data_IF_211500593421
#
_entry.id   IF_211500593421
#
_cell.length_a   1.000
_cell.length_b   1.000
_cell.length_c   1.000
_cell.angle_alpha   90.00
_cell.angle_beta   90.00
_cell.angle_gamma   90.00
#
_symmetry.space_group_name_H-M   'P 1'
#
loop_
_entity.id
_entity.type
_entity.pdbx_description
1 polymer ?
#
# COMPACT_ATOMS: atom_id res chain seq x y z
N UNK A 1 -28.61 -68.99 0.54
CA UNK A 1 -29.09 -67.67 0.65
C UNK A 1 -28.18 -66.62 1.00
N UNK A 2 -27.59 -65.31 -0.56
CA UNK A 2 -27.45 -63.86 0.23
C UNK A 2 -26.30 -63.90 0.95
N UNK A 3 -25.23 -63.16 0.35
CA UNK A 3 -25.51 -61.96 -0.35
C UNK A 3 -23.90 -61.29 -0.51
N UNK A 4 -23.35 -60.91 -1.97
CA UNK A 4 -22.40 -60.09 -2.52
C UNK A 4 -21.84 -59.30 -1.50
N UNK A 5 -20.53 -58.65 -1.73
CA UNK A 5 -20.15 -57.69 -0.94
C UNK A 5 -19.44 -56.27 -1.14
N UNK A 6 -18.63 -55.26 -0.12
CA UNK A 6 -18.55 -54.20 -0.37
C UNK A 6 -17.17 -53.73 -0.15
N UNK A 7 -16.07 -53.93 -1.00
CA UNK A 7 -14.77 -52.85 -0.85
C UNK A 7 -15.53 -51.04 -0.42
N UNK A 8 -15.04 -51.60 0.84
CA UNK A 8 -14.88 -49.75 1.48
C UNK A 8 -13.46 -48.94 1.15
N UNK A 9 -13.08 -48.65 -0.30
CA UNK A 9 -12.00 -47.93 -0.43
C UNK A 9 -12.33 -46.34 0.34
N UNK A 10 -11.61 -46.30 1.40
CA UNK A 10 -11.15 -45.06 1.94
C UNK A 10 -10.70 -43.95 1.09
N UNK A 11 -11.22 -43.72 -0.31
CA UNK A 11 -10.27 -42.52 -0.52
C UNK A 11 -10.07 -41.43 0.09
N UNK A 12 -9.27 -40.89 0.94
CA UNK A 12 -8.99 -39.73 1.50
C UNK A 12 -8.42 -38.93 0.15
N UNK A 13 -9.05 -38.34 -0.62
CA UNK A 13 -8.79 -37.40 -1.85
C UNK A 13 -8.52 -35.81 -0.78
N UNK A 14 -7.20 -35.84 -0.26
CA UNK A 14 -6.50 -34.38 -0.27
C UNK A 14 -7.79 -33.43 -0.58
N UNK A 15 -7.95 -33.29 0.86
CA UNK A 15 -8.47 -31.40 0.67
C UNK A 15 -7.28 -30.92 1.13
N UNK A 16 -6.34 -30.38 -0.44
CA UNK A 16 -5.65 -29.19 -0.29
C UNK A 16 -6.52 -28.40 -0.88
N UNK A 17 -7.29 -27.70 0.31
CA UNK A 17 -7.34 -26.34 -0.03
C UNK A 17 -6.39 -25.62 -0.45
N UNK A 18 -5.79 -25.57 -1.88
CA UNK A 18 -5.54 -24.14 -2.09
C UNK A 18 -6.00 -22.87 -1.36
N UNK A 19 -5.26 -22.58 -0.26
CA UNK A 19 -5.78 -21.24 0.61
C UNK A 19 -5.46 -20.73 -0.92
N UNK A 20 -6.61 -20.17 -2.20
CA UNK A 20 -6.11 -19.08 -3.12
C UNK A 20 -5.83 -17.95 -1.99
N UNK A 21 -4.56 -17.70 -2.08
CA UNK A 21 -3.68 -16.46 -2.12
C UNK A 21 -4.49 -15.76 -3.37
N UNK A 22 -5.30 -14.95 -2.96
CA UNK A 22 -6.09 -14.07 -3.91
C UNK A 22 -5.07 -13.04 -4.45
N UNK A 23 -4.58 -13.17 -5.33
CA UNK A 23 -3.50 -12.78 -6.04
C UNK A 23 -3.90 -11.25 -6.27
N UNK A 24 -4.02 -10.39 -5.15
CA UNK A 24 -5.06 -9.01 -5.33
C UNK A 24 -4.00 -8.40 -5.93
N UNK A 25 -4.21 -8.33 -7.27
CA UNK A 25 -3.04 -7.62 -8.44
C UNK A 25 -3.62 -6.38 -7.82
N UNK A 26 -2.81 -5.62 -7.05
CA UNK A 26 -2.75 -4.03 -6.63
C UNK A 26 -2.49 -3.09 -7.63
N UNK A 27 -2.61 -3.59 -8.58
CA UNK A 27 -1.71 -2.50 -10.41
C UNK A 27 -3.16 -1.99 -10.24
N UNK A 28 -3.38 -0.69 -10.49
CA UNK A 28 -4.78 -0.17 -10.42
C UNK A 28 -6.03 -0.05 -9.43
N UNK A 29 -5.49 -0.30 -8.21
CA UNK A 29 -6.34 -0.15 -7.16
C UNK A 29 -6.16 1.16 -5.98
N UNK A 30 -5.22 1.31 -6.45
CA UNK A 30 -5.11 3.11 -5.46
C UNK A 30 -5.01 4.04 -6.90
N UNK A 31 -6.13 4.46 -7.04
CA UNK A 31 -5.92 5.60 -7.75
C UNK A 31 -6.13 7.26 -6.79
N UNK A 32 -5.31 7.77 -8.22
CA UNK A 32 -4.65 9.19 -7.68
C UNK A 32 -6.00 9.71 -8.41
N UNK A 33 -6.89 10.52 -7.83
CA UNK A 33 -8.31 11.66 -8.55
C UNK A 33 -7.62 12.88 -8.87
N UNK A 34 -7.03 13.30 -8.21
CA UNK A 34 -5.92 14.83 -8.47
C UNK A 34 -5.05 14.72 -7.93
N UNK A 35 -3.69 15.36 -8.60
CA UNK A 35 -2.61 15.93 -8.16
C UNK A 35 -2.37 16.86 -8.65
N UNK A 36 -1.50 17.55 -7.91
CA UNK A 36 -0.62 18.80 -8.07
C UNK A 36 0.46 19.44 -7.47
N UNK A 37 1.28 20.04 -7.99
CA UNK A 37 2.64 19.97 -7.54
C UNK A 37 3.58 21.31 -8.52
N UNK A 38 3.48 22.48 -7.22
CA UNK A 38 3.55 23.50 -7.18
C UNK A 38 5.01 23.90 -6.51
N UNK A 39 6.01 24.53 -7.68
CA UNK A 39 7.35 25.35 -6.57
C UNK A 39 6.92 26.70 -5.96
N UNK A 40 7.16 26.85 -4.30
CA UNK A 40 6.51 27.91 -4.08
C UNK A 40 7.64 28.60 -3.18
N UNK A 41 8.66 29.17 -3.34
CA UNK A 41 9.75 30.10 -3.21
C UNK A 41 10.86 29.14 -3.47
N UNK A 42 11.24 28.44 -1.96
CA UNK A 42 12.16 27.62 -1.75
C UNK A 42 12.12 26.13 -1.50
N UNK A 43 10.10 25.93 -1.42
CA UNK A 43 9.60 24.78 -1.06
C UNK A 43 8.52 24.03 -2.60
N UNK A 44 9.07 23.03 -2.51
CA UNK A 44 7.83 22.40 -3.68
C UNK A 44 7.17 21.68 -2.23
N UNK A 45 5.70 22.08 -3.42
CA UNK A 45 4.12 21.62 -2.40
C UNK A 45 3.43 20.84 -3.28
N UNK A 46 3.13 19.45 -3.00
CA UNK A 46 2.86 18.17 -3.30
C UNK A 46 1.23 18.17 -2.92
N UNK A 47 0.27 18.19 -3.48
CA UNK A 47 -1.10 18.28 -3.01
C UNK A 47 -1.43 16.86 -3.87
N UNK A 48 -2.17 15.29 -3.00
CA UNK A 48 -2.83 14.85 -4.11
C UNK A 48 -4.03 14.15 -3.44
N UNK A 49 -5.06 13.89 -4.22
CA UNK A 49 -6.18 13.11 -3.59
C UNK A 49 -5.89 11.42 -4.06
N UNK A 50 -5.89 10.71 -3.00
CA UNK A 50 -5.84 8.87 -3.14
C UNK A 50 -6.83 8.54 -2.42
N UNK A 51 -7.25 7.75 -3.73
CA UNK A 51 -8.67 7.11 -3.37
C UNK A 51 -8.37 5.56 -2.98
N UNK A 52 -9.01 4.75 -1.63
CA UNK A 52 -8.29 3.66 -1.15
C UNK A 52 -9.81 2.90 -2.07
N UNK A 53 -10.78 3.28 -1.94
CA UNK A 53 -11.65 2.75 -2.25
C UNK A 53 -11.84 1.14 -3.25
N UNK A 54 -12.53 0.33 -2.55
CA UNK A 54 -11.79 -1.44 -3.54
C UNK A 54 -10.73 -2.03 -2.92
N UNK A 55 -9.88 -1.01 -2.27
CA UNK A 55 -8.35 -1.80 -2.13
C UNK A 55 -8.97 -3.14 -0.84
N UNK A 56 -8.20 -3.79 -1.78
CA UNK A 56 -8.18 -5.30 -0.39
C UNK A 56 -6.79 -5.74 0.00
N UNK A 57 -6.29 -5.42 1.64
CA UNK A 57 -5.33 -5.34 1.99
C UNK A 57 -5.01 -7.15 2.51
N UNK A 58 -4.50 -7.66 2.23
CA UNK A 58 -4.50 -9.47 2.87
C UNK A 58 -4.47 -9.10 4.77
N UNK A 59 -4.97 -9.59 5.63
CA UNK A 59 -5.52 -9.62 6.87
C UNK A 59 -3.63 -9.70 7.45
N UNK A 60 -3.01 -10.16 7.63
CA UNK A 60 -1.16 -10.49 7.95
C UNK A 60 -0.86 -8.89 6.66
N UNK A 61 -1.05 -8.10 6.31
CA UNK A 61 -0.26 -7.74 5.01
C UNK A 61 -0.62 -6.61 5.50
N UNK A 62 0.50 -5.21 4.58
CA UNK A 62 0.30 -3.94 4.89
C UNK A 62 0.74 -3.56 3.75
N UNK A 63 0.13 -2.15 2.91
CA UNK A 63 0.30 -1.71 1.89
C UNK A 63 0.90 -0.11 2.42
N UNK A 64 2.20 -0.06 1.75
CA UNK A 64 2.53 1.17 2.01
C UNK A 64 2.79 2.40 0.65
N UNK A 65 2.07 3.01 0.45
CA UNK A 65 1.74 4.29 -0.49
C UNK A 65 2.37 5.51 -0.29
N UNK A 66 3.84 5.58 -1.07
CA UNK A 66 4.31 6.41 -0.84
C UNK A 66 4.68 7.67 -2.30
N UNK A 67 4.34 8.75 -2.32
CA UNK A 67 4.90 9.37 -3.43
C UNK A 67 6.42 9.65 -3.20
N UNK A 68 6.50 9.65 -4.70
CA UNK A 68 8.10 9.65 -5.28
C UNK A 68 8.59 10.37 -5.92
N UNK A 69 9.22 11.74 -5.96
CA UNK A 69 10.23 11.93 -7.20
C UNK A 69 11.27 11.28 -7.29
N UNK A 70 11.51 11.47 -8.84
CA UNK A 70 12.96 11.13 -9.44
C UNK A 70 13.47 11.51 -10.82
N UNK A 71 14.79 11.40 -10.64
CA UNK A 71 15.38 12.42 -12.15
C UNK A 71 16.84 11.53 -12.25
N UNK A 72 16.99 10.43 -13.21
CA UNK A 72 17.75 9.61 -13.46
C UNK A 72 18.27 8.70 -11.98
N UNK A 73 19.37 9.20 -11.24
CA UNK A 73 20.08 9.11 -10.34
C UNK A 73 19.33 9.63 -9.00
N UNK A 74 18.84 10.76 -8.86
CA UNK A 74 18.17 11.81 -7.97
C UNK A 74 17.25 10.79 -7.90
N UNK A 75 16.43 10.58 -6.39
CA UNK A 75 15.46 10.55 -6.07
C UNK A 75 14.97 10.70 -4.38
N UNK A 76 13.42 10.90 -4.05
CA UNK A 76 13.21 11.39 -3.32
C UNK A 76 11.77 10.59 -2.60
N UNK A 77 11.78 9.60 -1.50
CA UNK A 77 10.36 8.58 -1.44
C UNK A 77 10.31 9.73 -0.06
N UNK A 78 8.89 10.00 -0.35
CA UNK A 78 8.08 10.69 0.79
C UNK A 78 7.25 9.48 1.67
N UNK A 79 7.14 10.25 2.72
CA UNK A 79 5.86 9.91 3.78
C UNK A 79 5.03 8.69 3.47
N UNK A 80 4.76 7.18 3.51
CA UNK A 80 3.96 6.70 3.09
C UNK A 80 2.59 6.53 3.90
N UNK A 81 1.64 6.98 2.96
CA UNK A 81 0.16 5.95 3.93
C UNK A 81 0.38 4.53 3.57
N UNK A 82 0.04 3.80 4.91
CA UNK A 82 0.07 2.80 5.38
C UNK A 82 -1.74 2.23 5.64
N UNK A 83 -1.71 1.00 4.67
CA UNK A 83 -3.36 0.68 4.78
C UNK A 83 -2.48 -0.61 5.48
N UNK A 84 -3.48 -0.93 6.47
CA UNK A 84 -3.20 -1.91 7.52
C UNK A 84 -4.48 -3.21 7.30
N UNK A 85 -3.78 -4.64 6.78
CA UNK A 85 -5.07 -5.35 6.91
C UNK A 85 -5.43 -5.83 8.49
N UNK A 86 -6.67 -6.66 8.70
CA UNK A 86 -7.03 -6.53 9.84
C UNK A 86 -6.08 -7.12 10.90
N UNK A 87 -4.77 -7.59 11.24
CA UNK A 87 -4.10 -8.71 11.91
C UNK A 87 -3.30 -7.55 11.92
N UNK A 88 -2.74 -6.56 11.03
CA UNK A 88 -1.91 -5.70 10.95
C UNK A 88 -2.06 -4.44 11.81
N UNK A 89 -3.52 -4.28 11.67
CA UNK A 89 -3.81 -3.31 12.41
C UNK A 89 -4.10 -3.16 13.85
N UNK A 90 -4.48 -4.49 13.99
CA UNK A 90 -4.02 -5.11 15.77
C UNK A 90 -2.63 -4.89 15.98
N UNK A 91 -1.91 -5.22 15.37
CA UNK A 91 -0.59 -5.26 15.82
C UNK A 91 -0.13 -3.52 15.89
N UNK A 92 -0.62 -2.44 15.54
CA UNK A 92 -0.11 -1.10 15.60
C UNK A 92 -1.58 -0.63 16.51
N UNK A 93 -2.41 -1.08 16.52
CA UNK A 93 -3.11 -0.35 17.97
C UNK A 93 -2.16 -0.83 19.10
N UNK A 94 -1.78 -2.61 19.13
CA UNK A 94 -0.84 -2.52 20.24
C UNK A 94 0.27 -1.80 20.37
N UNK A 95 0.65 -1.47 19.35
CA UNK A 95 2.07 -0.84 19.48
C UNK A 95 1.83 0.42 20.11
N UNK A 96 1.03 0.94 19.36
CA UNK A 96 0.14 2.82 19.77
C UNK A 96 0.22 2.82 21.07
N UNK A 97 -0.64 1.57 22.16
CA UNK A 97 -0.77 1.68 23.13
C UNK A 97 0.58 1.29 24.24
N UNK A 98 1.40 0.63 23.67
CA UNK A 98 2.28 0.02 24.24
C UNK A 98 3.87 0.93 24.48
N UNK A 99 4.07 1.70 23.01
CA UNK A 99 5.16 1.66 22.88
C UNK A 99 4.97 3.59 22.16
N UNK A 100 3.83 4.14 22.45
CA UNK A 100 3.25 5.70 21.77
C UNK A 100 3.31 5.61 20.17
N UNK A 101 2.83 6.59 19.85
CA UNK A 101 2.70 6.97 18.09
C UNK A 101 3.94 6.84 17.30
N UNK A 102 4.71 7.64 17.80
CA UNK A 102 6.17 7.75 16.96
C UNK A 102 6.19 6.31 16.28
N UNK A 103 6.73 5.43 17.34
CA UNK A 103 6.91 3.81 17.07
C UNK A 103 6.24 3.39 16.60
N UNK A 104 4.68 3.90 16.76
CA UNK A 104 3.63 2.72 15.52
C UNK A 104 3.58 3.48 14.55
N UNK A 105 3.74 4.34 14.28
CA UNK A 105 3.63 5.05 12.71
C UNK A 105 4.81 4.88 11.88
N UNK A 106 5.87 4.39 12.69
CA UNK A 106 7.36 4.53 11.67
C UNK A 106 7.74 4.71 10.23
N UNK A 107 7.25 6.32 10.77
CA UNK A 107 7.85 6.84 9.71
C UNK A 107 6.13 7.23 8.76
N UNK A 108 5.50 6.60 8.56
CA UNK A 108 4.34 7.29 8.06
C UNK A 108 3.61 8.48 8.15
N UNK A 109 3.38 8.58 6.92
CA UNK A 109 1.99 10.38 7.21
C UNK A 109 0.79 10.00 7.39
N UNK A 110 0.20 8.28 7.45
CA UNK A 110 -0.95 8.06 7.79
C UNK A 110 -1.11 6.66 7.86
N UNK A 111 -1.80 6.03 8.98
CA UNK A 111 -1.77 4.70 9.18
C UNK A 111 -3.57 4.25 9.21
N UNK A 112 -4.05 3.51 8.37
CA UNK A 112 -5.00 3.01 8.26
C UNK A 112 -5.47 1.76 8.22
N UNK A 113 -6.71 1.36 9.16
CA UNK A 113 -7.26 0.17 8.65
C UNK A 113 -7.90 -0.37 7.30
N UNK A 114 -7.51 -1.16 6.52
CA UNK A 114 -8.45 -1.76 5.24
C UNK A 114 -9.49 -1.57 5.81
N UNK A 115 -10.42 -1.34 4.43
CA UNK A 115 -12.02 -1.09 4.47
C UNK A 115 -12.49 -1.07 3.17
N UNK A 116 -12.29 -2.04 2.47
CA UNK A 116 -12.57 -2.01 0.52
C UNK A 116 -13.73 -1.50 0.74
N UNK A 117 -14.84 -2.03 1.58
CA UNK A 117 -16.29 -1.16 1.38
C UNK A 117 -16.48 -0.11 1.39
N UNK A 118 -15.91 0.91 2.31
CA UNK A 118 -15.75 2.18 2.72
C UNK A 118 -15.06 2.64 1.25
N UNK A 119 -15.85 4.18 0.87
CA UNK A 119 -14.88 5.20 0.43
C UNK A 119 -14.01 5.59 0.77
N UNK A 120 -12.90 5.62 0.83
CA UNK A 120 -11.82 6.76 1.52
C UNK A 120 -11.06 7.34 1.10
N UNK A 121 -10.74 8.76 0.84
CA UNK A 121 -10.18 9.47 0.17
C UNK A 121 -9.31 9.86 0.86
N UNK A 122 -7.86 9.93 0.81
CA UNK A 122 -7.30 10.43 2.05
C UNK A 122 -6.56 11.79 0.50
N UNK A 123 -6.54 12.78 1.45
CA UNK A 123 -5.69 14.39 1.23
C UNK A 123 -3.97 14.32 1.33
N UNK A 124 -3.62 13.83 0.66
CA UNK A 124 -1.63 14.42 1.05
C UNK A 124 -1.14 15.57 0.82
N UNK A 125 -0.84 16.11 1.55
CA UNK A 125 -0.03 17.49 1.37
C UNK A 125 1.08 17.19 2.13
N UNK A 126 1.96 17.59 1.15
CA UNK A 126 3.90 18.05 1.86
C UNK A 126 4.33 19.08 1.09
N UNK A 127 4.79 19.44 2.08
CA UNK A 127 5.96 20.63 1.76
C UNK A 127 7.54 20.26 1.67
N UNK A 128 8.25 20.04 0.68
CA UNK A 128 9.44 19.71 0.47
C UNK A 128 10.48 20.95 0.24
N UNK A 129 12.24 20.67 0.56
CA UNK A 129 12.70 21.91 -0.02
C UNK A 129 12.67 21.56 -1.14
N UNK A 130 12.91 22.57 -2.35
CA UNK A 130 13.00 22.17 -3.87
C UNK A 130 14.52 22.29 -3.55
N UNK A 131 15.39 21.20 -5.33
CA UNK A 131 15.95 20.42 -5.15
C UNK A 131 16.41 21.37 -6.57
N UNK A 132 17.53 21.61 -7.65
CA UNK A 132 17.39 21.88 -8.59
C UNK A 132 17.51 20.79 -9.63
N UNK A 133 17.59 19.41 -9.08
CA UNK A 133 17.22 17.94 -10.26
C UNK A 133 15.82 17.47 -9.84
N UNK A 134 14.83 18.48 -9.23
CA UNK A 134 13.34 17.91 -8.98
C UNK A 134 12.78 19.13 -10.50
N UNK A 135 13.13 19.86 -10.79
CA UNK A 135 12.93 20.06 -12.55
C UNK A 135 13.09 18.96 -13.16
N UNK A 136 11.89 19.00 -13.80
CA UNK A 136 12.05 17.96 -15.08
C UNK A 136 12.14 16.23 -14.38
N UNK A 137 11.86 16.05 -12.46
CA UNK A 137 11.62 14.91 -12.19
C UNK A 137 10.23 14.45 -12.76
N UNK A 138 10.36 13.00 -12.56
CA UNK A 138 8.74 12.02 -12.74
C UNK A 138 8.30 12.42 -10.96
N UNK A 139 6.94 12.64 -10.99
CA UNK A 139 6.25 11.97 -9.79
C UNK A 139 5.82 11.16 -10.13
N UNK A 140 6.08 10.18 -9.26
CA UNK A 140 5.10 8.72 -9.43
C UNK A 140 4.71 8.12 -7.65
N UNK A 141 3.70 7.16 -8.34
CA UNK A 141 2.58 6.42 -6.50
C UNK A 141 3.45 5.29 -6.46
N UNK A 142 4.71 4.88 -5.43
CA UNK A 142 5.43 3.79 -5.01
C UNK A 142 4.30 3.30 -3.98
N UNK A 143 3.84 2.08 -4.21
CA UNK A 143 3.73 1.36 -3.19
C UNK A 143 4.12 0.00 -2.68
N UNK A 144 4.29 -0.30 -1.75
CA UNK A 144 5.11 -1.85 -1.32
C UNK A 144 3.88 -2.93 -0.59
N UNK A 145 3.48 -4.01 -1.06
CA UNK A 145 3.01 -4.88 -0.33
C UNK A 145 3.54 -5.27 1.14
N UNK A 146 3.75 -5.08 1.65
CA UNK A 146 4.32 -6.09 3.05
C UNK A 146 3.67 -7.42 3.32
N UNK A 147 4.26 -8.13 3.54
CA UNK A 147 3.97 -9.08 4.42
C UNK A 147 3.85 -9.24 6.37
N UNK A 148 3.44 -10.16 7.21
CA UNK A 148 3.26 -9.34 8.37
C UNK A 148 4.56 -9.10 9.20
N UNK A 149 5.93 -9.55 9.36
CA UNK A 149 7.41 -9.38 8.92
C UNK A 149 7.38 -7.99 8.67
N UNK A 150 7.12 -7.50 8.01
CA UNK A 150 7.30 -5.93 7.34
C UNK A 150 8.29 -6.41 6.17
N UNK A 151 8.25 -7.59 5.24
CA UNK A 151 9.35 -7.79 4.09
C UNK A 151 8.02 -7.57 2.88
N UNK A 152 8.60 -6.53 2.20
CA UNK A 152 8.40 -6.90 1.06
C UNK A 152 7.67 -7.88 -0.17
N UNK A 153 6.88 -7.56 -0.08
CA UNK A 153 5.92 -9.07 -1.32
C UNK A 153 6.44 -8.97 -2.67
N UNK A 154 5.79 -7.54 -2.80
CA UNK A 154 5.54 -7.00 -3.91
C UNK A 154 5.46 -5.18 -3.99
N UNK A 155 6.27 -4.72 -5.12
CA UNK A 155 5.87 -3.29 -5.59
C UNK A 155 5.55 -2.98 -6.83
N UNK A 156 4.78 -2.04 -6.55
CA UNK A 156 4.26 -0.96 -7.59
C UNK A 156 4.32 0.53 -8.08
N UNK A 157 4.65 0.96 -9.12
CA UNK A 157 4.91 1.52 -9.41
C UNK A 157 3.64 2.31 -10.38
N UNK A 158 3.16 3.61 -9.73
CA UNK A 158 1.86 4.18 -10.83
C UNK A 158 2.54 5.89 -11.44
N UNK A 159 2.75 6.29 -12.45
CA UNK A 159 2.99 7.86 -12.73
C UNK A 159 2.24 8.63 -12.70
N UNK A 160 2.40 9.96 -12.04
CA UNK A 160 1.11 10.57 -11.71
C UNK A 160 1.33 11.77 -12.96
N UNK A 161 2.98 11.83 -12.87
CA UNK A 161 3.69 12.88 -13.67
C UNK A 161 4.62 12.66 -14.43
N UNK A 162 4.98 12.89 -15.82
CA UNK A 162 6.04 12.64 -16.69
C UNK A 162 7.26 13.57 -16.33
N UNK A 163 6.81 14.90 -16.21
CA UNK A 163 7.81 15.52 -16.25
C UNK A 163 7.11 16.65 -15.50
N UNK A 164 7.98 17.16 -14.48
CA UNK A 164 7.62 18.29 -13.93
C UNK A 164 7.72 19.63 -14.17
N UNK A 165 7.22 20.68 -14.75
CA UNK A 165 7.43 21.91 -14.92
C UNK A 165 7.11 22.95 -14.19
N UNK A 166 8.15 24.07 -13.99
CA UNK A 166 7.99 25.02 -12.82
C UNK A 166 8.23 26.50 -13.40
#
# INVERSE_FOLDING_TARGET
MRTIPYILFFLFTVLSCPAQELLSDYRGMVYVRENSIEQQGDNLMLNLQIDLSGLSVGRYQSLAIAPMLREGRDSLKLQPIVVNGANKQKMYERTLAFKGKVVADDGGYLVVKNQPTLLREVIYRMAVPFESWMKGAELVLVGELKNYDGVTKEVYINILTDNLIF
#
